data_IF_182685093999
#
_entry.id   IF_182685093999
#
_cell.length_a   1.000
_cell.length_b   1.000
_cell.length_c   1.000
_cell.angle_alpha   90.00
_cell.angle_beta   90.00
_cell.angle_gamma   90.00
#
_symmetry.space_group_name_H-M   'P 1'
#
loop_
_entity.id
_entity.type
_entity.pdbx_description
1 polymer ?
#
# COMPACT_ATOMS: atom_id res chain seq x y z
N UNK A 1 -6.09 28.51 10.14
CA UNK A 1 -4.85 27.94 9.39
C UNK A 1 -5.48 26.60 9.18
N UNK A 2 -5.75 25.76 10.30
CA UNK A 2 -6.20 24.54 10.10
C UNK A 2 -7.21 24.35 9.63
N UNK A 3 -8.59 25.00 9.86
CA UNK A 3 -9.96 24.70 9.13
C UNK A 3 -10.04 24.48 7.61
N UNK A 4 -9.18 25.66 6.89
CA UNK A 4 -8.61 25.45 5.66
C UNK A 4 -7.80 24.21 4.84
N UNK A 5 -7.13 23.76 5.88
CA UNK A 5 -6.03 23.12 5.19
C UNK A 5 -6.84 22.05 5.42
N UNK A 6 -7.66 21.49 6.15
CA UNK A 6 -8.99 20.13 6.04
C UNK A 6 -9.48 20.44 5.21
N UNK A 7 -10.18 21.31 4.53
CA UNK A 7 -11.00 21.67 3.59
C UNK A 7 -9.87 21.15 2.11
N UNK A 8 -8.90 21.59 2.04
CA UNK A 8 -7.55 21.14 1.37
C UNK A 8 -7.44 20.21 1.20
N UNK A 9 -7.60 19.09 2.32
CA UNK A 9 -7.28 18.04 2.37
C UNK A 9 -8.06 16.97 1.93
N UNK A 10 -9.28 17.42 2.00
CA UNK A 10 -10.48 16.48 2.04
C UNK A 10 -11.03 17.01 0.24
N UNK A 11 -10.53 18.22 -0.31
CA UNK A 11 -10.77 18.15 -1.83
C UNK A 11 -9.95 17.67 -2.40
N UNK A 12 -8.51 17.71 -2.00
CA UNK A 12 -7.50 17.22 -2.40
C UNK A 12 -7.45 15.18 -2.92
N UNK A 13 -8.53 14.56 -1.84
CA UNK A 13 -8.73 13.13 -1.88
C UNK A 13 -9.76 12.94 -2.06
N UNK A 14 -10.85 14.18 -3.23
CA UNK A 14 -12.06 14.09 -3.52
C UNK A 14 -13.82 13.21 -2.36
N UNK A 15 -13.09 13.54 -1.30
CA UNK A 15 -13.79 13.28 -0.12
C UNK A 15 -15.09 14.12 -0.24
N UNK A 16 -16.29 13.71 0.51
CA UNK A 16 -17.75 14.42 0.76
C UNK A 16 -17.62 15.07 2.31
N UNK A 17 -18.48 15.82 2.66
CA UNK A 17 -18.27 16.60 3.87
C UNK A 17 -19.22 15.34 4.18
N UNK A 18 -20.11 14.84 3.84
CA UNK A 18 -20.82 13.59 4.31
C UNK A 18 -19.79 12.56 5.10
N UNK A 19 -19.30 12.18 4.38
CA UNK A 19 -18.26 11.17 4.56
C UNK A 19 -17.23 11.03 5.72
N UNK A 20 -16.57 12.49 5.45
CA UNK A 20 -15.89 13.06 6.67
C UNK A 20 -16.61 13.08 7.84
N UNK A 21 -18.19 13.42 7.84
CA UNK A 21 -18.98 13.46 9.32
C UNK A 21 -19.26 11.87 9.78
N UNK A 22 -19.15 11.32 8.94
CA UNK A 22 -19.78 9.85 9.23
C UNK A 22 -18.74 9.22 9.92
N UNK A 23 -17.72 9.54 9.71
CA UNK A 23 -16.15 9.05 9.95
C UNK A 23 -15.67 9.93 11.85
N UNK A 24 -16.02 10.71 11.87
CA UNK A 24 -16.10 11.37 13.02
C UNK A 24 -17.11 11.18 13.82
N UNK A 25 -18.17 10.75 13.45
CA UNK A 25 -19.78 10.50 14.30
C UNK A 25 -19.92 11.48 14.70
N UNK A 26 -19.91 12.97 13.69
CA UNK A 26 -20.69 14.46 13.87
C UNK A 26 -22.22 14.22 12.44
N UNK A 27 -22.83 15.57 13.05
CA UNK A 27 -23.93 15.81 11.70
C UNK A 27 -22.81 16.44 10.86
N UNK A 28 -23.52 16.23 9.61
CA UNK A 28 -22.99 17.06 7.78
C UNK A 28 -23.05 18.99 8.81
N UNK A 29 -23.96 18.92 9.14
CA UNK A 29 -23.82 20.73 9.49
C UNK A 29 -22.57 21.01 10.47
N UNK A 30 -22.21 19.97 11.56
CA UNK A 30 -21.23 20.01 12.14
C UNK A 30 -20.16 20.24 11.74
N UNK A 31 -19.74 18.91 10.47
CA UNK A 31 -18.53 19.03 9.82
C UNK A 31 -18.08 20.46 9.41
N UNK A 32 -19.36 20.47 8.64
CA UNK A 32 -18.90 22.33 7.43
C UNK A 32 -18.36 23.50 8.83
N UNK A 33 -19.02 22.93 10.15
CA UNK A 33 -18.90 24.28 11.09
C UNK A 33 -17.18 24.24 11.13
N UNK A 34 -16.66 22.75 11.30
CA UNK A 34 -15.56 22.78 11.23
C UNK A 34 -14.11 23.45 10.26
N UNK A 35 -14.69 23.07 9.14
CA UNK A 35 -14.07 23.59 7.61
C UNK A 35 -14.03 25.03 7.66
N UNK A 36 -15.14 26.12 8.28
CA UNK A 36 -15.52 27.02 8.19
C UNK A 36 -14.74 28.02 9.36
N UNK A 37 -14.18 27.33 10.55
CA UNK A 37 -13.72 27.28 11.29
C UNK A 37 -14.86 28.08 12.60
N UNK A 38 -16.20 27.54 12.04
CA UNK A 38 -16.79 27.87 13.27
C UNK A 38 -16.70 27.33 14.69
N UNK A 39 -16.20 25.79 14.58
CA UNK A 39 -16.24 24.90 15.47
C UNK A 39 -14.29 24.53 15.99
N UNK A 40 -14.14 24.36 16.67
CA UNK A 40 -12.71 23.60 17.28
C UNK A 40 -12.69 22.21 16.63
N UNK A 41 -11.86 21.72 16.95
CA UNK A 41 -11.60 20.06 16.95
C UNK A 41 -11.52 19.72 18.47
N UNK A 42 -11.89 18.36 18.71
CA UNK A 42 -11.59 17.80 19.56
C UNK A 42 -10.51 17.01 19.54
N UNK A 43 -9.27 16.56 20.41
CA UNK A 43 -8.23 15.85 19.97
C UNK A 43 -8.56 14.69 19.25
N UNK A 44 -10.18 14.05 20.19
CA UNK A 44 -10.02 12.34 19.49
C UNK A 44 -10.93 12.90 17.84
N UNK A 45 -11.12 13.96 17.75
CA UNK A 45 -11.93 14.26 16.63
C UNK A 45 -10.26 14.24 15.13
N UNK A 46 -9.42 15.47 15.74
CA UNK A 46 -7.98 15.29 15.23
C UNK A 46 -7.26 14.34 14.68
N UNK A 47 -7.37 13.56 15.73
CA UNK A 47 -6.51 11.86 15.73
C UNK A 47 -7.46 11.16 14.21
N UNK A 48 -8.53 11.12 13.94
CA UNK A 48 -9.27 10.51 13.33
C UNK A 48 -9.24 11.19 11.76
N UNK A 49 -9.30 12.52 11.91
CA UNK A 49 -8.79 13.07 10.31
C UNK A 49 -7.32 12.84 10.26
N UNK A 50 -6.87 12.97 10.96
CA UNK A 50 -5.03 12.86 10.36
C UNK A 50 -5.09 11.53 10.66
N UNK A 51 -5.75 10.77 11.02
CA UNK A 51 -5.64 9.35 9.88
C UNK A 51 -6.20 9.45 9.06
N UNK A 52 -7.67 9.53 8.75
CA UNK A 52 -8.20 9.64 7.94
C UNK A 52 -6.76 10.53 6.34
N UNK A 53 -6.16 11.36 6.64
CA UNK A 53 -5.81 11.87 6.39
C UNK A 53 -4.10 11.66 5.45
N UNK A 54 -3.97 10.27 6.07
CA UNK A 54 -2.78 10.07 6.14
C UNK A 54 -1.84 10.57 6.89
N UNK A 55 -1.68 11.45 7.73
CA UNK A 55 -0.59 11.87 8.41
C UNK A 55 -0.46 11.42 9.75
N UNK A 56 0.83 12.04 10.52
CA UNK A 56 0.76 11.96 11.63
C UNK A 56 -0.10 13.26 12.46
N UNK A 57 -0.69 13.05 13.82
CA UNK A 57 -1.32 13.91 14.76
C UNK A 57 -0.29 15.59 14.40
N UNK A 58 0.62 15.49 14.76
CA UNK A 58 1.56 16.70 14.79
C UNK A 58 1.58 17.51 13.74
N UNK A 59 1.84 16.87 12.07
CA UNK A 59 1.89 17.14 11.12
C UNK A 59 0.17 17.78 10.93
N UNK A 60 -0.88 17.28 10.88
CA UNK A 60 -1.90 17.57 10.46
C UNK A 60 -2.14 18.88 11.63
N UNK A 61 -2.01 19.09 12.67
CA UNK A 61 -2.04 20.01 13.97
C UNK A 61 -0.88 21.60 13.20
N UNK A 62 -0.01 21.30 12.98
CA UNK A 62 0.73 22.15 12.14
C UNK A 62 0.48 22.95 10.50
N UNK A 63 -0.42 21.57 10.12
CA UNK A 63 -1.08 21.79 8.60
C UNK A 63 -0.29 21.45 7.84
N UNK A 64 0.95 20.74 8.05
CA UNK A 64 1.94 20.48 6.85
C UNK A 64 2.00 19.13 6.69
N UNK A 65 1.75 19.16 4.86
CA UNK A 65 1.74 17.43 4.75
C UNK A 65 3.05 16.74 4.52
N UNK A 66 3.32 15.67 4.99
CA UNK A 66 4.30 14.70 4.51
C UNK A 66 4.60 14.92 3.13
N UNK A 67 5.62 15.55 3.00
CA UNK A 67 6.35 15.73 1.41
C UNK A 67 7.26 15.07 1.23
N UNK A 68 6.30 13.80 0.33
CA UNK A 68 7.45 12.50 0.05
C UNK A 68 7.97 13.08 -1.42
N UNK A 69 9.11 13.51 -1.82
CA UNK A 69 9.52 13.70 -2.76
C UNK A 69 9.89 12.46 -3.52
N UNK A 70 8.86 11.83 -4.67
CA UNK A 70 9.78 10.55 -5.54
C UNK A 70 10.46 11.37 -6.62
N UNK A 71 11.65 10.92 -6.68
CA UNK A 71 12.63 11.58 -7.24
C UNK A 71 12.77 10.53 -8.46
N UNK A 72 12.30 10.23 -9.51
CA UNK A 72 13.02 8.97 -11.21
C UNK A 72 14.16 9.60 -11.00
N UNK A 73 15.13 9.03 -10.34
CA UNK A 73 16.62 9.33 -10.96
C UNK A 73 17.43 8.78 -12.29
N UNK A 74 18.33 8.62 -13.04
CA UNK A 74 18.93 8.26 -13.91
C UNK A 74 20.18 7.97 -13.27
N UNK A 75 20.68 7.09 -12.48
CA UNK A 75 22.03 6.68 -11.70
C UNK A 75 22.78 8.08 -11.17
N UNK A 76 23.64 7.09 -9.66
CA UNK A 76 24.00 7.50 -8.98
C UNK A 76 24.78 9.14 -8.10
N UNK A 77 24.59 8.97 -7.05
CA UNK A 77 25.33 9.23 -5.72
C UNK A 77 25.41 10.48 -5.80
N UNK A 78 24.30 11.12 -4.84
CA UNK A 78 25.45 12.60 -3.96
C UNK A 78 24.38 12.26 -2.51
N UNK A 79 24.84 12.35 -1.75
CA UNK A 79 23.75 12.49 0.07
C UNK A 79 23.44 13.93 0.32
N UNK A 80 22.11 13.79 0.81
CA UNK A 80 21.55 15.06 1.36
C UNK A 80 20.39 14.46 2.63
N UNK A 81 20.25 15.05 3.25
CA UNK A 81 19.43 15.42 4.78
C UNK A 81 18.26 15.05 4.51
N UNK A 82 17.39 14.35 3.06
CA UNK A 82 16.01 14.45 3.09
C UNK A 82 15.56 12.80 2.78
N UNK A 83 14.17 12.61 3.83
CA UNK A 83 13.78 11.40 2.97
C UNK A 83 13.53 10.86 1.66
N UNK A 84 14.22 10.81 1.09
CA UNK A 84 14.22 10.66 -0.74
C UNK A 84 14.06 8.87 -1.08
N UNK A 85 13.04 8.38 -1.19
CA UNK A 85 12.81 7.14 -1.64
C UNK A 85 13.41 7.00 -3.53
N UNK A 86 14.47 6.87 -3.35
CA UNK A 86 14.98 6.41 -4.32
C UNK A 86 14.88 4.56 -4.88
N UNK A 87 14.06 4.86 -6.24
CA UNK A 87 13.73 3.76 -6.78
C UNK A 87 14.59 3.83 -8.24
N UNK A 88 14.83 2.42 -8.67
CA UNK A 88 15.60 2.45 -9.81
C UNK A 88 14.70 2.66 -11.07
N UNK A 89 14.87 3.13 -12.10
CA UNK A 89 14.25 2.95 -13.77
C UNK A 89 13.82 1.67 -14.10
N UNK A 90 14.80 0.31 -14.17
CA UNK A 90 14.02 -0.76 -14.23
C UNK A 90 12.83 -1.25 -13.48
N UNK A 91 12.76 -0.73 -12.10
CA UNK A 91 12.27 -1.44 -11.04
C UNK A 91 10.73 -0.60 -11.36
N UNK A 92 10.77 0.91 -11.69
CA UNK A 92 9.43 1.44 -12.38
C UNK A 92 9.20 1.16 -13.45
N UNK A 93 9.74 0.75 -14.98
CA UNK A 93 8.94 0.11 -15.72
C UNK A 93 8.42 -1.23 -15.30
N UNK A 94 9.15 -2.19 -14.56
CA UNK A 94 8.63 -3.34 -14.14
C UNK A 94 6.92 -3.29 -13.27
N UNK A 95 7.31 -1.75 -12.11
CA UNK A 95 6.08 -1.70 -11.87
C UNK A 95 5.20 -0.81 -12.66
N UNK A 96 5.37 -0.37 -13.92
CA UNK A 96 3.87 0.05 -14.51
C UNK A 96 3.58 -1.01 -15.61
N UNK A 97 4.37 -2.88 -15.74
CA UNK A 97 3.88 -3.16 -16.70
C UNK A 97 3.30 -4.18 -15.60
N UNK A 98 3.58 -4.34 -14.12
CA UNK A 98 2.68 -5.32 -13.09
C UNK A 98 1.57 -4.45 -13.15
N UNK A 99 0.89 -3.11 -13.05
CA UNK A 99 0.15 -2.07 -12.37
C UNK A 99 -0.65 -2.30 -13.96
N UNK A 100 -0.30 -2.41 -15.06
CA UNK A 100 -1.02 -2.39 -16.41
C UNK A 100 -1.50 -3.82 -16.68
N UNK A 101 -0.72 -4.74 -15.88
CA UNK A 101 -1.26 -6.42 -16.17
C UNK A 101 -2.92 -6.70 -15.37
N UNK A 102 -2.62 -5.94 -13.88
CA UNK A 102 -3.78 -6.04 -12.84
C UNK A 102 -4.71 -5.23 -13.62
N UNK A 103 -4.84 -4.14 -14.14
CA UNK A 103 -5.83 -3.10 -14.37
C UNK A 103 -6.58 -3.23 -15.75
N UNK A 104 -5.57 -4.34 -16.59
CA UNK A 104 -6.20 -5.49 -17.70
C UNK A 104 -7.53 -6.62 -17.01
N UNK A 105 -6.94 -6.86 -16.07
CA UNK A 105 -7.32 -8.53 -15.80
C UNK A 105 -8.75 -8.10 -14.69
N UNK A 106 -8.47 -6.78 -13.86
CA UNK A 106 -9.95 -6.65 -13.19
C UNK A 106 -9.85 -5.21 -12.97
N UNK A 107 -9.47 -4.26 -13.66
CA UNK A 107 -9.68 -2.49 -13.48
C UNK A 107 -11.20 -2.32 -13.54
N UNK A 108 -11.76 -3.44 -14.65
CA UNK A 108 -13.32 -2.93 -14.75
C UNK A 108 -14.13 -3.57 -13.45
N UNK A 109 -13.90 -4.55 -12.93
CA UNK A 109 -14.39 -4.75 -11.54
C UNK A 109 -15.14 -3.78 -10.76
N UNK A 110 -16.52 -3.64 -9.88
CA UNK A 110 -17.03 -2.58 -9.38
C UNK A 110 -16.36 -2.01 -8.10
N UNK A 111 -15.87 -3.66 -7.36
CA UNK A 111 -14.85 -3.06 -6.48
C UNK A 111 -14.07 -2.15 -6.22
N UNK A 112 -13.21 -2.41 -7.41
CA UNK A 112 -11.63 -1.83 -7.41
C UNK A 112 -11.21 -0.52 -7.90
N UNK A 113 -10.96 0.10 -6.62
CA UNK A 113 -10.66 1.43 -6.63
C UNK A 113 -9.42 1.80 -6.42
N UNK A 114 -8.87 3.01 -6.28
CA UNK A 114 -7.49 3.08 -5.85
C UNK A 114 -6.82 3.04 -4.43
N UNK A 115 -7.81 2.67 -3.15
CA UNK A 115 -7.83 1.94 -2.13
C UNK A 115 -7.28 0.57 -2.24
N UNK A 116 -8.17 -0.21 -2.82
CA UNK A 116 -7.94 -1.71 -3.24
C UNK A 116 -6.76 -2.08 -3.80
N UNK A 117 -6.22 -1.29 -5.22
CA UNK A 117 -5.44 -1.23 -5.63
C UNK A 117 -3.87 -0.73 -5.13
N UNK A 118 -3.79 -0.03 -4.20
CA UNK A 118 -2.44 0.04 -2.81
C UNK A 118 -2.88 -1.36 -2.44
N UNK A 119 -3.67 -2.34 -1.98
CA UNK A 119 -3.58 -3.11 -1.20
C UNK A 119 -3.57 -4.59 -1.94
N UNK A 120 -3.73 -4.75 -3.05
CA UNK A 120 -3.36 -5.58 -4.02
C UNK A 120 -1.97 -5.58 -4.77
N UNK A 121 -1.26 -4.79 -4.51
CA UNK A 121 -0.06 -3.84 -4.90
C UNK A 121 0.87 -4.70 -3.76
N UNK A 122 0.36 -4.21 -2.66
CA UNK A 122 1.10 -4.55 -1.63
C UNK A 122 1.49 -6.22 -1.26
N UNK A 123 0.08 -7.06 -1.50
CA UNK A 123 0.47 -8.00 -1.25
C UNK A 123 0.94 -9.42 -2.62
N UNK A 124 0.82 -8.91 -3.83
CA UNK A 124 1.61 -9.26 -4.86
C UNK A 124 2.98 -8.98 -4.89
N UNK A 125 4.01 -7.98 -4.13
CA UNK A 125 5.08 -7.59 -3.53
C UNK A 125 5.92 -8.37 -2.72
N UNK A 126 4.66 -8.33 -1.05
CA UNK A 126 5.20 -8.81 -0.08
C UNK A 126 5.15 -10.55 0.15
N UNK A 127 3.72 -11.13 -0.94
CA UNK A 127 3.39 -12.41 -1.12
C UNK A 127 5.23 -12.96 -1.96
N UNK A 128 5.44 -12.18 -3.16
CA UNK A 128 6.26 -12.84 -4.15
C UNK A 128 7.58 -12.60 -2.77
N UNK A 129 8.00 -11.69 -2.34
CA UNK A 129 9.27 -11.81 -1.06
C UNK A 129 9.14 -12.80 -0.20
N UNK A 130 8.27 -13.14 0.48
CA UNK A 130 7.98 -14.20 1.26
C UNK A 130 8.47 -15.77 0.05
N UNK A 131 7.83 -15.82 -0.88
CA UNK A 131 8.20 -17.08 -1.62
C UNK A 131 9.36 -17.03 -1.94
N UNK A 132 10.19 -16.07 -2.18
CA UNK A 132 11.03 -16.64 -3.51
C UNK A 132 12.11 -15.39 -2.62
N UNK A 133 12.26 -14.53 -1.86
CA UNK A 133 13.05 -13.70 -1.41
C UNK A 133 13.91 -12.42 -2.11
N UNK A 134 13.18 -12.73 -2.86
CA UNK A 134 13.12 -11.23 -3.94
C UNK A 134 11.79 -10.46 -4.56
N UNK A 135 12.17 -8.96 -4.33
CA UNK A 135 10.86 -7.91 -4.69
C UNK A 135 10.53 -7.99 -6.31
N UNK A 136 9.47 -8.27 -6.37
CA UNK A 136 8.82 -8.16 -7.87
C UNK A 136 8.85 -7.21 -8.10
N UNK A 137 8.49 -5.63 -7.14
CA UNK A 137 8.47 -4.41 -7.91
C UNK A 137 9.39 -3.83 -7.00
N UNK A 138 9.33 -3.95 -5.65
CA UNK A 138 10.34 -3.44 -4.95
C UNK A 138 9.77 -1.85 -4.35
N UNK A 139 8.54 -1.85 -4.29
CA UNK A 139 7.85 -0.55 -3.82
C UNK A 139 7.92 -0.37 -2.28
N UNK A 140 7.99 0.82 -2.10
CA UNK A 140 7.85 1.52 -0.73
C UNK A 140 6.48 1.25 -0.36
N UNK A 141 6.01 0.78 0.92
CA UNK A 141 5.07 0.93 1.59
C UNK A 141 4.85 1.57 3.22
N UNK A 142 3.65 1.94 2.87
CA UNK A 142 3.65 2.37 4.58
C UNK A 142 2.75 2.47 5.41
N UNK A 143 2.75 2.26 6.25
CA UNK A 143 1.80 2.08 7.13
C UNK A 143 0.90 3.20 7.12
N UNK A 144 -0.85 3.19 6.60
CA UNK A 144 -1.67 4.09 6.54
C UNK A 144 -2.94 3.91 7.19
N UNK A 145 -3.96 4.49 7.58
CA UNK A 145 -5.20 3.93 8.02
C UNK A 145 -6.03 3.22 7.63
N UNK A 146 -6.32 3.25 6.11
CA UNK A 146 -6.66 2.72 5.79
C UNK A 146 -5.92 0.76 4.84
N UNK A 147 -4.76 0.84 5.98
CA UNK A 147 -3.86 -0.36 5.37
C UNK A 147 -2.69 0.15 4.44
N UNK A 148 -1.95 -0.71 4.19
CA UNK A 148 -0.46 -0.34 2.90
C UNK A 148 -0.95 0.51 2.46
N UNK A 149 0.42 1.54 2.06
CA UNK A 149 -0.11 2.40 0.49
C UNK A 149 1.34 2.73 0.08
N UNK A 150 2.05 2.37 -1.21
CA UNK A 150 2.58 2.32 -2.03
C UNK A 150 2.55 3.79 -2.28
N UNK A 151 4.50 4.74 -1.99
CA UNK A 151 4.20 5.86 -2.27
C UNK A 151 4.68 6.07 -3.50
N UNK A 152 5.14 5.17 -4.15
CA UNK A 152 5.44 5.40 -6.08
C UNK A 152 3.95 5.36 -6.57
N UNK A 153 3.18 4.63 -6.21
CA UNK A 153 1.98 4.28 -7.07
C UNK A 153 1.01 5.65 -7.37
N UNK A 154 1.15 6.86 -6.86
CA UNK A 154 0.49 8.02 -6.57
C UNK A 154 1.35 8.86 -8.20
N UNK A 155 2.54 8.80 -8.07
CA UNK A 155 3.06 9.53 -9.02
C UNK A 155 3.74 8.70 -10.88
N UNK A 156 3.37 7.38 -10.36
CA UNK A 156 3.40 6.43 -11.62
C UNK A 156 2.30 6.44 -12.00
N UNK A 157 0.68 6.14 -11.35
CA UNK A 157 -0.38 6.80 -12.20
C UNK A 157 -0.43 8.26 -12.66
N UNK A 158 0.05 9.32 -11.98
CA UNK A 158 0.05 10.54 -12.96
C UNK A 158 0.98 10.33 -13.96
N UNK A 159 1.99 9.52 -13.67
CA UNK A 159 2.69 9.99 -15.62
C UNK A 159 1.86 8.88 -16.45
N UNK A 160 1.69 8.13 -16.02
CA UNK A 160 0.79 6.63 -16.88
C UNK A 160 -0.23 7.72 -17.81
N UNK A 161 -0.98 8.26 -16.72
CA UNK A 161 -2.29 9.37 -17.55
C UNK A 161 -1.35 10.39 -18.52
N UNK A 162 -0.24 11.03 -18.19
CA UNK A 162 0.32 11.79 -19.00
C UNK A 162 0.84 11.07 -20.28
N UNK A 163 1.17 9.98 -20.53
CA UNK A 163 1.64 8.94 -21.36
C UNK A 163 0.65 8.32 -22.04
N UNK A 164 -1.21 8.49 -21.24
CA UNK A 164 -1.97 8.08 -22.22
C UNK A 164 -2.42 6.58 -22.15
N UNK A 165 -1.28 5.76 -20.56
CA UNK A 165 -1.23 4.73 -20.82
C UNK A 165 -2.42 4.12 -20.39
N UNK A 166 -3.10 4.60 -19.52
CA UNK A 166 -3.90 4.50 -18.62
C UNK A 166 -5.48 5.57 -18.28
N UNK A 167 -6.44 5.38 -18.20
CA UNK A 167 -7.09 6.68 -18.11
C UNK A 167 -7.96 6.83 -16.73
N UNK A 168 -8.13 7.84 -15.69
CA UNK A 168 -8.99 7.72 -14.63
C UNK A 168 -10.31 8.22 -14.99
N UNK A 169 -10.55 7.30 -14.03
CA UNK A 169 -12.64 7.25 -14.29
C UNK A 169 -13.05 7.63 -13.04
N UNK A 170 -14.04 8.20 -12.79
CA UNK A 170 -15.09 8.54 -11.28
C UNK A 170 -16.23 7.71 -11.52
N UNK A 171 -16.28 6.71 -10.54
CA UNK A 171 -17.60 6.08 -10.61
C UNK A 171 -18.02 6.09 -9.36
N UNK A 172 -19.44 5.92 -9.39
CA UNK A 172 -20.69 5.86 -8.24
C UNK A 172 -20.24 4.25 -7.80
N UNK A 173 -19.99 3.70 -6.53
CA UNK A 173 -19.94 2.94 -5.68
C UNK A 173 -20.94 2.69 -4.26
N UNK A 174 -21.87 1.96 -4.10
CA UNK A 174 -22.99 2.92 -3.44
C UNK A 174 -23.25 3.95 -3.17
N UNK A 175 -23.07 4.48 -2.33
CA UNK A 175 -22.92 5.84 -1.88
C UNK A 175 -21.89 6.91 -2.22
N UNK A 176 -20.75 6.26 -2.79
CA UNK A 176 -19.47 7.12 -2.67
C UNK A 176 -18.91 7.11 -4.17
N UNK A 177 -17.89 8.34 -4.12
CA UNK A 177 -17.52 8.34 -5.63
C UNK A 177 -16.27 7.52 -5.44
N UNK A 178 -15.98 6.39 -6.28
CA UNK A 178 -15.15 5.73 -6.42
C UNK A 178 -14.10 6.60 -7.80
N UNK A 179 -12.46 6.84 -7.28
CA UNK A 179 -11.97 6.74 -8.58
C UNK A 179 -11.13 5.58 -8.89
N UNK A 180 -11.54 5.03 -10.39
CA UNK A 180 -11.01 4.03 -11.10
C UNK A 180 -9.77 3.92 -12.38
N UNK A 181 -9.28 3.40 -12.41
CA UNK A 181 -8.26 3.57 -13.93
C UNK A 181 -8.29 2.58 -14.08
N UNK A 182 -8.39 2.53 -15.61
CA UNK A 182 -8.44 1.25 -16.81
C UNK A 182 -7.76 2.04 -17.65
N UNK A 183 -6.97 0.62 -18.27
CA UNK A 183 -5.91 0.35 -19.35
C UNK A 183 -6.69 1.34 -20.57
N UNK A 184 -5.77 1.84 -21.23
CA UNK A 184 -5.86 2.35 -22.31
C UNK A 184 -4.81 1.40 -23.57
N UNK A 185 -3.95 0.36 -22.92
CA UNK A 185 -2.02 -0.06 -23.37
C UNK A 185 -2.24 -1.36 -22.53
N UNK A 186 -1.74 -2.12 -23.68
CA UNK A 186 -1.75 -3.71 -23.12
C UNK A 186 -0.07 -3.85 -22.02
N UNK A 187 -0.31 -4.14 -21.25
CA UNK A 187 1.01 -4.67 -20.56
C UNK A 187 2.11 -5.55 -21.73
N UNK A 188 3.21 -5.38 -21.30
CA UNK A 188 4.50 -5.88 -22.52
C UNK A 188 4.66 -6.78 -21.32
N UNK A 189 4.35 -8.12 -21.71
CA UNK A 189 4.31 -9.44 -21.14
C UNK A 189 5.97 -10.08 -21.04
N UNK A 190 6.52 -9.62 -22.15
CA UNK A 190 8.30 -9.66 -22.13
C UNK A 190 8.72 -9.33 -20.80
N UNK A 191 8.31 -8.25 -19.83
CA UNK A 191 9.28 -7.74 -19.31
C UNK A 191 8.53 -8.84 -17.41
N UNK A 192 7.97 -9.44 -17.97
CA UNK A 192 7.34 -10.31 -16.52
C UNK A 192 7.24 -11.86 -17.11
N UNK A 193 7.77 -12.45 -16.00
CA UNK A 193 7.86 -13.96 -16.06
C UNK A 193 6.85 -14.87 -15.72
N UNK A 194 6.65 -15.94 -16.55
CA UNK A 194 5.62 -16.72 -16.33
C UNK A 194 5.45 -16.89 -14.73
N UNK A 195 6.41 -16.78 -13.55
CA UNK A 195 6.42 -17.43 -12.55
C UNK A 195 5.89 -16.31 -11.65
N UNK A 196 6.43 -14.44 -12.40
CA UNK A 196 5.84 -13.69 -11.88
C UNK A 196 4.29 -13.35 -11.89
N UNK A 197 4.27 -13.92 -13.37
CA UNK A 197 2.36 -14.05 -13.92
C UNK A 197 1.41 -15.40 -13.15
N UNK A 198 2.29 -15.88 -12.85
CA UNK A 198 1.67 -17.10 -12.17
C UNK A 198 1.13 -16.64 -10.95
N UNK A 199 2.13 -15.61 -10.35
CA UNK A 199 2.02 -15.30 -8.77
C UNK A 199 0.90 -13.82 -9.00
N UNK A 200 0.97 -13.01 -9.63
CA UNK A 200 0.09 -12.22 -9.37
C UNK A 200 -1.03 -12.86 -9.95
N UNK A 201 -1.53 -13.51 -10.39
CA UNK A 201 -2.88 -14.10 -10.85
C UNK A 201 -3.46 -15.10 -9.75
N UNK A 202 -2.72 -15.23 -9.01
CA UNK A 202 -2.83 -16.66 -7.89
C UNK A 202 -3.35 -15.50 -6.40
N UNK A 203 -2.35 -14.15 -6.39
CA UNK A 203 -2.80 -12.85 -5.47
C UNK A 203 -4.14 -11.86 -6.41
N UNK A 204 -4.51 -12.45 -7.13
CA UNK A 204 -5.75 -11.36 -7.69
C UNK A 204 -7.08 -12.50 -7.51
N UNK A 205 -6.49 -13.72 -7.82
CA UNK A 205 -7.69 -14.87 -7.60
C UNK A 205 -8.34 -14.99 -6.00
N UNK A 206 -7.24 -14.90 -4.97
CA UNK A 206 -7.33 -14.73 -3.70
C UNK A 206 -8.26 -13.26 -2.89
N UNK A 207 -7.79 -12.10 -3.65
CA UNK A 207 -8.18 -11.26 -3.28
C UNK A 207 -8.92 -9.80 -3.88
N UNK A 208 -8.89 -9.81 -4.92
CA UNK A 208 -9.23 -9.01 -6.29
C UNK A 208 -11.46 -9.29 -5.75
N UNK A 209 -12.00 -9.61 -5.52
CA UNK A 209 -13.23 -10.06 -5.55
C UNK A 209 -13.52 -9.69 -4.04
N UNK A 210 -12.57 -8.90 -2.71
CA UNK A 210 -12.92 -8.67 -1.85
C UNK A 210 -13.51 -6.79 -2.07
N UNK A 211 -14.51 -6.31 -1.68
CA UNK A 211 -14.71 -5.16 -1.29
C UNK A 211 -13.42 -4.53 -0.10
N UNK A 212 -13.62 -3.07 -0.44
CA UNK A 212 -12.63 -2.06 0.22
C UNK A 212 -12.90 -2.26 1.72
N UNK A 213 -13.64 -2.67 2.56
CA UNK A 213 -13.69 -3.02 3.86
C UNK A 213 -13.23 -4.41 4.47
N UNK A 214 -13.46 -5.60 3.55
CA UNK A 214 -13.11 -6.84 3.82
C UNK A 214 -11.29 -6.78 2.96
N UNK A 215 -10.75 -5.78 2.38
CA UNK A 215 -9.73 -6.30 2.00
C UNK A 215 -8.80 -4.92 3.00
N UNK A 216 -9.24 -4.45 3.66
CA UNK A 216 -8.83 -3.30 4.76
C UNK A 216 -8.58 -4.01 5.96
N UNK A 217 -9.43 -5.26 6.61
CA UNK A 217 -9.59 -5.38 7.82
C UNK A 217 -8.37 -6.78 7.50
N UNK A 218 -9.06 -7.30 6.02
CA UNK A 218 -7.53 -8.20 6.03
C UNK A 218 -6.01 -8.03 5.85
N UNK A 219 -5.64 -6.70 5.11
CA UNK A 219 -4.51 -6.00 5.69
C UNK A 219 -3.77 -5.59 6.54
N UNK A 220 -4.88 -4.80 7.67
CA UNK A 220 -4.62 -4.57 8.94
C UNK A 220 -4.01 -5.72 10.12
N UNK A 221 -4.52 -7.42 9.53
CA UNK A 221 -4.15 -8.30 10.03
C UNK A 221 -3.09 -9.07 9.79
N UNK A 222 -2.50 -8.40 8.74
CA UNK A 222 -1.07 -8.85 8.06
C UNK A 222 -0.14 -8.29 8.98
N UNK A 223 0.74 -9.14 9.40
CA UNK A 223 2.03 -8.92 10.48
C UNK A 223 2.97 -7.82 10.08
N UNK A 224 3.53 -7.49 8.83
CA UNK A 224 4.43 -6.24 8.30
C UNK A 224 3.05 -5.01 8.60
N UNK A 225 2.07 -4.81 8.23
CA UNK A 225 1.24 -3.90 8.85
C UNK A 225 1.17 -3.95 10.18
N UNK A 226 1.07 -4.76 11.07
CA UNK A 226 0.69 -5.28 12.03
C UNK A 226 1.81 -3.85 13.28
N UNK A 227 2.77 -4.70 12.89
CA UNK A 227 4.62 -4.88 13.32
C UNK A 227 4.98 -3.02 13.08
N UNK A 228 4.39 -2.15 12.13
CA UNK A 228 4.85 -1.28 11.91
C UNK A 228 3.78 0.37 12.58
N UNK A 229 5.34 0.95 12.79
CA UNK A 229 4.34 2.57 13.26
C UNK A 229 3.52 2.80 12.04
N UNK A 230 2.79 4.31 12.50
CA UNK A 230 1.70 4.99 11.51
C UNK A 230 2.90 5.73 10.91
N UNK A 231 2.58 5.98 9.36
CA UNK A 231 3.15 6.50 8.81
C UNK A 231 4.69 5.96 8.08
N UNK A 232 5.12 5.37 8.56
CA UNK A 232 6.13 4.58 8.25
C UNK A 232 6.64 3.74 7.37
N UNK A 233 7.94 3.32 6.94
CA UNK A 233 7.65 2.02 5.80
C UNK A 233 8.11 0.76 6.52
N UNK A 234 7.02 -0.15 5.92
CA UNK A 234 6.96 -1.87 6.42
C UNK A 234 8.36 -2.23 5.48
N UNK A 235 8.81 -3.24 6.43
CA UNK A 235 10.10 -4.28 6.34
C UNK A 235 9.16 -5.28 5.34
N UNK A 236 10.18 -5.42 4.30
CA UNK A 236 9.58 -7.13 3.87
C UNK A 236 9.78 -7.93 4.71
N UNK A 237 11.30 -8.09 5.11
CA UNK A 237 11.47 -9.18 6.30
C UNK A 237 10.49 -9.54 7.47
N UNK A 238 9.30 -9.20 7.50
CA UNK A 238 8.30 -8.78 8.38
C UNK A 238 7.70 -10.07 7.61
N UNK A 239 7.47 -10.40 6.96
CA UNK A 239 6.44 -11.47 6.37
C UNK A 239 6.70 -13.39 6.70
N UNK A 240 8.48 -13.43 7.29
CA UNK A 240 8.65 -14.40 7.91
C UNK A 240 8.29 -14.65 8.78
N UNK A 241 7.46 -13.82 9.29
CA UNK A 241 6.16 -14.01 10.72
C UNK A 241 5.00 -14.08 10.82
N UNK A 242 4.59 -14.23 9.48
CA UNK A 242 3.10 -14.35 8.96
C UNK A 242 2.85 -15.86 9.31
N UNK A 243 0.93 -15.61 10.11
CA UNK A 243 0.60 -16.69 10.71
C UNK A 243 -0.04 -17.34 9.60
N UNK A 244 -0.13 -18.47 9.13
CA UNK A 244 -1.01 -19.37 8.51
C UNK A 244 -1.74 -19.04 7.62
N UNK A 245 -2.30 -17.68 7.87
CA UNK A 245 -3.64 -17.26 7.04
C UNK A 245 -3.14 -16.42 5.74
N UNK A 246 -1.95 -15.96 5.98
CA UNK A 246 -1.34 -15.01 5.31
C UNK A 246 -0.16 -15.48 4.15
N UNK A 247 0.64 -16.42 5.14
CA UNK A 247 1.81 -17.40 4.27
C UNK A 247 1.46 -17.98 3.40
N UNK A 248 2.26 -17.94 2.75
CA UNK A 248 2.14 -17.62 0.96
C UNK A 248 2.54 -19.46 1.04
N UNK A 249 3.63 -19.53 2.15
CA UNK A 249 4.37 -20.84 2.07
C UNK A 249 3.62 -21.98 2.77
N UNK A 250 3.52 -22.97 2.17
CA UNK A 250 2.77 -24.14 3.92
C UNK A 250 4.32 -24.64 4.64
N UNK A 251 4.30 -23.91 5.61
CA UNK A 251 5.47 -23.90 6.55
C UNK A 251 6.09 -25.11 7.09
N UNK A 252 7.46 -25.26 6.33
CA UNK A 252 8.70 -26.07 6.62
C UNK A 252 9.50 -25.03 7.25
N UNK A 253 9.09 -23.67 7.47
CA UNK A 253 9.99 -22.63 8.07
C UNK A 253 9.76 -22.70 10.16
N UNK A 254 9.25 -24.03 10.71
CA UNK A 254 9.19 -23.85 11.44
C UNK A 254 10.13 -23.52 12.67
N UNK A 255 9.85 -22.49 13.48
CA UNK A 255 10.84 -22.01 14.93
C UNK A 255 12.02 -21.30 14.90
N UNK A 256 12.48 -21.37 13.41
CA UNK A 256 14.43 -20.97 13.73
C UNK A 256 14.65 -19.94 14.84
N UNK A 257 13.45 -18.95 14.80
CA UNK A 257 14.09 -17.84 15.59
C UNK A 257 13.75 -17.76 16.92
N UNK A 258 12.97 -18.40 16.83
CA UNK A 258 12.78 -18.93 18.58
C UNK A 258 13.17 -19.48 18.87
N UNK A 259 14.52 -20.70 18.60
CA UNK A 259 15.16 -21.29 19.21
C UNK A 259 16.41 -20.46 19.37
N UNK A 260 17.29 -19.89 18.52
CA UNK A 260 18.18 -19.03 18.74
C UNK A 260 18.17 -18.12 19.98
N UNK A 261 17.53 -18.26 20.87
CA UNK A 261 17.57 -16.86 21.82
C UNK A 261 18.11 -18.50 23.04
N UNK A 262 17.61 -19.24 23.12
CA UNK A 262 17.76 -20.36 24.08
C UNK A 262 19.21 -21.11 23.84
N UNK A 263 19.73 -21.67 23.16
CA UNK A 263 21.15 -21.49 22.52
C UNK A 263 22.42 -20.60 22.59
N UNK A 264 22.96 -20.04 24.20
CA UNK A 264 24.03 -19.34 24.40
C UNK A 264 25.05 -20.62 23.86
N UNK A 265 26.03 -20.17 22.87
CA UNK A 265 27.35 -20.46 22.45
C UNK A 265 27.33 -21.91 21.76
N UNK A 266 26.68 -22.32 20.93
CA UNK A 266 27.31 -23.47 20.10
C UNK A 266 26.85 -23.07 18.55
N UNK A 267 28.47 -23.01 17.88
CA UNK A 267 28.64 -23.49 16.65
C UNK A 267 27.45 -23.32 15.25
N UNK A 268 27.19 -22.04 14.43
CA UNK A 268 26.48 -21.97 13.29
C UNK A 268 26.50 -22.67 12.16
N UNK A 269 26.67 -23.93 12.48
CA UNK A 269 27.47 -24.45 10.89
C UNK A 269 26.68 -25.62 11.03
N UNK A 270 25.50 -25.86 11.23
CA UNK A 270 24.71 -27.04 11.15
C UNK A 270 22.80 -26.87 11.14
N UNK A 271 22.92 -26.23 10.12
CA UNK A 271 21.27 -25.59 9.81
C UNK A 271 21.18 -25.59 7.63
N UNK A 272 21.96 -25.60 7.50
CA UNK A 272 22.04 -25.05 5.83
C UNK A 272 21.93 -26.88 5.15
N UNK A 273 21.60 -28.01 5.19
CA UNK A 273 21.68 -28.71 4.61
C UNK A 273 20.26 -30.05 5.07
N UNK A 274 19.38 -29.02 4.47
CA UNK A 274 18.20 -29.97 4.30
C UNK A 274 16.81 -29.42 3.54
N UNK A 275 17.91 -29.36 1.85
CA UNK A 275 17.28 -29.54 0.57
C UNK A 275 16.54 -30.69 0.36
N UNK A 276 15.22 -30.72 1.26
CA UNK A 276 14.55 -32.47 0.48
C UNK A 276 13.75 -31.99 -0.91
N UNK A 277 14.45 -32.48 -1.63
CA UNK A 277 14.14 -33.11 -3.16
C UNK A 277 12.52 -33.59 -2.90
N UNK A 278 11.42 -33.48 -2.69
CA UNK A 278 10.45 -34.31 -2.98
C UNK A 278 10.16 -34.71 -4.39
N UNK A 279 11.32 -35.77 -4.71
CA UNK A 279 10.53 -36.88 -5.83
C UNK A 279 9.27 -36.94 -5.71
N UNK A 280 8.69 -36.56 -6.42
CA UNK A 280 7.89 -37.47 -7.13
C UNK A 280 6.83 -36.64 -8.18
#
# INVERSE_FOLDING_TARGET
MLAKFIKQQRAKRNMTQEYLASELGISRPTYIQIERGGRELTVSEAKKLAAIFDMSLENFLVAKEPKFSVTIEEKSIKKSNNLQIRVTKKNLDKFKQVLLYILNKIGGKPNIGETVLHKLLYFIDFDYYEKFEENLMGATYIKNHHGPTSIELGEILKEMQRQGEIEAVKSQYFKYLQKKYLPRKRPNLDMLSAREIEHIDGVLARLSDKNAAEIENYSHEDIPWKSAQNGKPLSYESVFYRDERYSTEFLRIVKARLFCRYLKGSSLRIVYSYFEQERR
#
